data_IF_715211686514
#
_entry.id   IF_715211686514
#
_cell.length_a   1.000
_cell.length_b   1.000
_cell.length_c   1.000
_cell.angle_alpha   90.00
_cell.angle_beta   90.00
_cell.angle_gamma   90.00
#
_symmetry.space_group_name_H-M   'P 1'
#
loop_
_entity.id
_entity.type
_entity.pdbx_description
1 polymer ?
#
# COMPACT_ATOMS: atom_id res chain seq x y z
N UNK A 1 -6.75 -1.37 17.70
CA UNK A 1 -6.02 -1.92 16.39
C UNK A 1 -5.11 -3.04 16.79
N UNK A 2 -5.72 -4.19 16.17
CA UNK A 2 -4.96 -5.49 16.19
C UNK A 2 -4.80 -6.18 15.45
N UNK A 3 -3.59 -6.48 14.61
CA UNK A 3 -3.96 -7.40 13.50
C UNK A 3 -3.45 -8.77 13.29
N UNK A 4 -3.47 -9.49 12.51
CA UNK A 4 -2.93 -10.50 11.94
C UNK A 4 -1.48 -10.69 12.20
N UNK A 5 -1.23 -11.96 12.64
CA UNK A 5 0.48 -12.42 13.03
C UNK A 5 0.57 -12.33 11.15
N UNK A 6 0.45 -12.55 10.86
CA UNK A 6 0.65 -12.59 9.40
C UNK A 6 0.03 -11.27 8.41
N UNK A 7 0.57 -10.49 7.49
CA UNK A 7 0.09 -9.74 6.68
C UNK A 7 0.33 -10.13 5.05
N UNK A 8 -0.66 -9.27 4.72
CA UNK A 8 -0.77 -9.96 3.14
C UNK A 8 0.45 -8.56 2.04
N UNK A 9 1.42 -9.09 1.92
CA UNK A 9 2.58 -8.60 0.68
C UNK A 9 1.81 -7.99 -0.34
N UNK A 10 1.66 -6.65 -1.00
CA UNK A 10 1.30 -6.27 -2.08
C UNK A 10 2.31 -6.01 -3.16
N UNK A 11 4.08 -5.79 -2.78
CA UNK A 11 5.16 -5.83 -3.50
C UNK A 11 5.31 -6.04 -4.58
N UNK A 12 6.73 -5.88 -5.14
CA UNK A 12 6.96 -6.24 -6.63
C UNK A 12 7.69 -7.26 -6.73
N UNK A 13 8.03 -8.20 -5.32
CA UNK A 13 8.64 -9.38 -5.74
C UNK A 13 7.73 -10.40 -5.91
N UNK A 14 6.59 -10.54 -5.06
CA UNK A 14 5.40 -11.75 -5.54
C UNK A 14 4.72 -10.98 -6.74
N UNK A 15 4.73 -9.48 -7.08
CA UNK A 15 4.19 -9.01 -8.15
C UNK A 15 2.52 -9.25 -8.34
N UNK A 16 1.77 -10.06 -7.28
CA UNK A 16 0.69 -10.08 -8.02
C UNK A 16 -0.31 -9.16 -7.49
N UNK A 17 -0.09 -8.17 -6.97
CA UNK A 17 -0.75 -6.85 -7.20
C UNK A 17 -0.54 -5.69 -8.10
N UNK A 18 0.92 -5.68 -8.75
CA UNK A 18 1.48 -5.44 -9.55
C UNK A 18 1.25 -5.48 -10.55
N UNK A 19 1.35 -6.77 -11.23
CA UNK A 19 1.27 -7.43 -12.97
C UNK A 19 0.30 -9.04 -12.68
N UNK A 20 -0.51 -8.92 -12.04
CA UNK A 20 -1.35 -10.28 -12.08
C UNK A 20 -2.91 -9.82 -12.53
N UNK A 21 -3.45 -10.71 -12.79
CA UNK A 21 -4.81 -10.73 -13.45
C UNK A 21 -5.59 -9.91 -12.27
N UNK A 22 -6.76 -8.60 -12.84
CA UNK A 22 -7.46 -8.70 -12.17
C UNK A 22 -8.46 -9.40 -11.37
N UNK A 23 -8.76 -10.80 -11.98
CA UNK A 23 -9.35 -12.18 -11.22
C UNK A 23 -8.50 -12.78 -10.32
N UNK A 24 -7.72 -12.60 -10.55
CA UNK A 24 -6.48 -13.28 -9.60
C UNK A 24 -6.26 -12.97 -8.07
N UNK A 25 -6.14 -11.19 -8.32
CA UNK A 25 -5.44 -10.35 -7.78
C UNK A 25 -6.64 -10.48 -6.71
N UNK A 26 -8.32 -10.63 -7.20
CA UNK A 26 -9.62 -10.50 -6.36
C UNK A 26 -9.10 -12.11 -5.32
N UNK A 27 -9.69 -12.93 -6.34
CA UNK A 27 -9.04 -14.46 -4.85
C UNK A 27 -7.93 -14.47 -4.42
N UNK A 28 -6.96 -13.90 -4.57
CA UNK A 28 -6.03 -14.08 -3.61
C UNK A 28 -6.29 -12.52 -1.99
N UNK A 29 -6.71 -11.30 -2.35
CA UNK A 29 -6.98 -10.95 -1.13
C UNK A 29 -8.30 -11.64 -0.52
N UNK A 30 -9.06 -12.10 -1.34
CA UNK A 30 -10.14 -12.94 -0.44
C UNK A 30 -10.27 -13.98 0.42
N UNK A 31 -9.32 -14.86 -0.20
CA UNK A 31 -8.64 -16.10 0.73
C UNK A 31 -7.72 -15.45 1.63
N UNK A 32 -7.05 -14.61 1.49
CA UNK A 32 -6.36 -13.65 2.49
C UNK A 32 -7.29 -13.66 3.70
N UNK A 33 -8.03 -13.21 3.46
CA UNK A 33 -9.42 -12.42 4.34
C UNK A 33 -9.98 -14.05 4.75
N UNK A 34 -10.60 -14.97 4.22
CA UNK A 34 -11.03 -16.08 4.84
C UNK A 34 -9.88 -16.74 5.61
N UNK A 35 -8.67 -16.45 5.63
CA UNK A 35 -7.73 -17.21 6.62
C UNK A 35 -7.50 -16.31 7.63
N UNK A 36 -8.33 -15.32 8.14
CA UNK A 36 -8.04 -14.63 8.83
C UNK A 36 -6.97 -13.05 9.09
N UNK A 37 -6.28 -13.34 7.78
CA UNK A 37 -5.56 -12.15 7.57
C UNK A 37 -6.27 -10.44 7.16
N UNK A 38 -5.70 -9.36 8.34
CA UNK A 38 -6.63 -8.19 7.87
C UNK A 38 -5.87 -6.99 7.90
N UNK A 39 -4.63 -7.41 7.81
CA UNK A 39 -3.38 -6.37 7.37
C UNK A 39 -2.76 -6.69 5.83
N UNK A 40 -2.91 -5.60 4.94
CA UNK A 40 -2.37 -5.11 4.05
C UNK A 40 -1.60 -4.24 3.66
N UNK A 41 -0.04 -4.26 2.79
CA UNK A 41 0.81 -3.91 2.92
C UNK A 41 1.05 -3.42 1.52
N UNK A 42 1.35 -2.25 0.96
CA UNK A 42 1.56 -2.03 -0.14
C UNK A 42 2.65 -0.88 -0.24
N UNK A 43 3.06 0.35 -0.88
CA UNK A 43 3.89 1.27 -1.17
C UNK A 43 3.48 2.22 -2.68
N UNK A 44 3.57 3.62 -2.17
CA UNK A 44 3.52 4.31 -3.76
C UNK A 44 4.65 3.97 -5.16
N UNK A 45 5.62 3.22 -4.40
CA UNK A 45 6.57 2.84 -5.36
C UNK A 45 6.42 1.88 -5.81
N UNK A 46 4.97 1.14 -5.58
CA UNK A 46 5.37 -0.80 -5.81
C UNK A 46 4.74 -0.84 -7.17
N UNK A 47 5.14 -0.84 -8.60
CA UNK A 47 4.90 -0.61 -9.60
C UNK A 47 4.43 0.73 -10.10
N UNK A 48 4.76 1.52 -9.67
CA UNK A 48 4.91 3.10 -9.67
C UNK A 48 3.04 3.12 -9.74
N UNK A 49 3.08 2.91 -8.28
CA UNK A 49 1.19 2.87 -7.62
C UNK A 49 0.42 2.30 -8.47
N UNK A 50 0.82 1.06 -9.14
CA UNK A 50 0.02 -0.08 -9.68
C UNK A 50 -0.27 -0.81 -8.40
N UNK A 51 0.30 -1.06 -7.62
CA UNK A 51 -0.13 -2.01 -6.37
C UNK A 51 -1.05 -1.56 -5.65
N UNK A 52 -1.30 -0.13 -5.38
CA UNK A 52 -2.33 1.18 -4.34
C UNK A 52 -3.42 1.25 -5.28
N UNK A 53 -3.24 1.10 -6.32
CA UNK A 53 -4.67 1.35 -7.19
C UNK A 53 -5.31 -0.02 -7.68
N UNK A 54 -4.70 -1.41 -7.56
CA UNK A 54 -5.48 -2.72 -7.76
C UNK A 54 -5.57 -3.21 -6.44
N UNK A 55 -5.54 -2.83 -5.44
CA UNK A 55 -5.31 -3.22 -4.18
C UNK A 55 -6.69 -1.94 -3.51
N UNK A 56 -6.85 -0.94 -4.05
CA UNK A 56 -7.98 -0.12 -3.30
C UNK A 56 -9.22 -0.49 -4.58
N UNK A 57 -9.07 -1.22 -5.79
CA UNK A 57 -10.10 -1.29 -6.60
C UNK A 57 -10.52 -3.39 -5.87
N UNK A 58 -9.62 -3.96 -5.61
CA UNK A 58 -10.10 -5.28 -5.01
C UNK A 58 -10.74 -5.04 -3.87
N UNK A 59 -10.18 -4.00 -2.73
CA UNK A 59 -11.07 -4.04 -0.96
C UNK A 59 -12.46 -3.32 -1.81
N UNK A 60 -12.43 -2.69 -2.45
CA UNK A 60 -13.87 -1.88 -2.88
C UNK A 60 -15.25 -3.00 -3.45
N UNK A 61 -14.01 -3.96 -4.25
CA UNK A 61 -15.24 -4.88 -5.01
C UNK A 61 -15.45 -5.84 -3.75
N UNK A 62 -14.68 -6.30 -2.82
CA UNK A 62 -14.89 -6.72 -1.91
C UNK A 62 -15.39 -6.65 -0.79
N UNK A 63 -15.61 -5.23 -0.79
CA UNK A 63 -16.18 -4.53 0.09
C UNK A 63 -15.66 -4.79 1.61
N UNK A 64 -14.09 -4.55 1.61
CA UNK A 64 -13.47 -5.33 2.74
C UNK A 64 -13.34 -4.09 3.75
N UNK A 65 -13.23 -4.50 4.87
CA UNK A 65 -13.12 -4.19 6.32
C UNK A 65 -11.44 -4.33 6.86
N UNK A 66 -10.48 -3.74 6.56
CA UNK A 66 -9.11 -4.40 6.82
C UNK A 66 -8.29 -3.27 6.68
N UNK A 67 -6.79 -3.56 7.85
CA UNK A 67 -6.41 -2.35 7.69
C UNK A 67 -5.52 -2.16 6.38
N UNK A 68 -4.66 -1.29 6.11
CA UNK A 68 -3.82 -1.13 5.31
C UNK A 68 -2.67 0.33 5.68
N UNK A 69 -1.42 -0.78 5.32
CA UNK A 69 -0.29 -0.05 5.23
C UNK A 69 0.01 0.47 3.70
N UNK A 70 0.55 1.95 3.88
CA UNK A 70 1.30 2.22 2.79
C UNK A 70 2.80 3.26 3.05
N UNK A 71 3.61 2.94 1.99
CA UNK A 71 4.94 3.68 2.33
C UNK A 71 4.87 5.05 1.58
N UNK A 72 5.70 5.86 2.31
CA UNK A 72 6.48 7.18 2.12
C UNK A 72 8.15 7.36 1.29
N UNK A 73 8.44 7.49 0.14
CA UNK A 73 9.63 7.40 0.38
C UNK A 73 10.02 8.78 -0.11
N UNK A 74 11.34 9.08 0.17
CA UNK A 74 12.18 10.52 -0.01
C UNK A 74 12.37 11.05 -1.06
N UNK A 75 12.69 9.69 -1.97
CA UNK A 75 13.44 10.03 -3.29
C UNK A 75 12.41 10.40 -4.27
N UNK A 76 11.20 10.89 -3.86
CA UNK A 76 9.66 11.20 -4.24
C UNK A 76 9.30 13.10 -4.35
N UNK A 77 10.27 13.51 -3.17
CA UNK A 77 10.01 14.85 -2.63
C UNK A 77 11.27 15.49 -3.17
N UNK A 78 10.61 16.73 -2.83
CA UNK A 78 11.99 18.00 -3.07
C UNK A 78 12.15 17.89 -1.46
N UNK A 79 13.73 17.80 -1.77
CA UNK A 79 14.78 17.81 -0.35
C UNK A 79 14.47 19.07 0.42
N UNK A 80 14.12 20.10 0.09
CA UNK A 80 14.05 21.50 0.32
C UNK A 80 12.52 21.85 1.21
N UNK A 81 11.88 21.06 0.90
CA UNK A 81 10.72 20.66 1.76
C UNK A 81 9.56 19.18 1.64
N UNK A 82 10.39 18.28 2.48
CA UNK A 82 10.19 17.23 2.70
C UNK A 82 9.01 17.10 3.84
N UNK A 83 7.89 18.21 4.21
CA UNK A 83 6.88 18.17 4.64
C UNK A 83 5.73 18.08 3.51
N UNK A 84 5.66 18.95 2.53
CA UNK A 84 4.99 19.21 1.49
C UNK A 84 5.14 17.77 0.77
N UNK A 85 6.50 17.45 0.83
CA UNK A 85 6.31 16.31 -0.01
C UNK A 85 6.18 14.68 0.51
N UNK A 86 6.07 14.64 1.64
CA UNK A 86 5.13 13.66 2.67
C UNK A 86 3.78 13.42 2.37
N UNK A 87 3.01 14.83 2.52
CA UNK A 87 1.84 15.27 2.77
C UNK A 87 1.12 15.43 1.13
N UNK A 88 2.11 15.41 0.12
CA UNK A 88 1.45 15.37 -1.39
C UNK A 88 1.75 13.51 -2.16
N UNK A 89 2.61 13.04 -1.34
CA UNK A 89 2.45 11.61 -1.85
C UNK A 89 1.74 10.60 -0.57
N UNK A 90 0.84 11.33 0.45
CA UNK A 90 -0.19 10.32 1.06
C UNK A 90 -1.37 11.11 0.34
N UNK A 91 -1.58 12.02 0.12
CA UNK A 91 -2.84 12.10 -0.69
C UNK A 91 -2.90 11.41 -2.01
N UNK A 92 -1.90 11.31 -2.61
CA UNK A 92 -1.75 10.67 -3.69
C UNK A 92 -1.83 9.06 -4.00
N UNK A 93 -1.24 8.66 -2.41
CA UNK A 93 -1.82 7.20 -2.04
C UNK A 93 -2.71 7.34 -1.72
N UNK A 94 -4.20 7.44 -1.06
CA UNK A 94 -5.23 8.05 -0.99
C UNK A 94 -6.11 7.82 -1.70
N UNK A 95 -5.90 8.70 -2.51
CA UNK A 95 -6.56 8.93 -3.98
C UNK A 95 -6.43 7.47 -4.94
N UNK A 96 -4.95 6.71 -4.95
CA UNK A 96 -4.98 5.39 -5.93
C UNK A 96 -5.78 4.39 -4.80
N UNK A 97 -5.35 4.52 -3.41
CA UNK A 97 -6.27 3.57 -2.79
C UNK A 97 -7.63 3.23 -2.43
N UNK A 98 -8.08 4.88 -3.38
CA UNK A 98 -9.73 4.75 -3.38
C UNK A 98 -10.48 5.28 -1.43
N UNK A 99 -9.33 5.10 -0.59
CA UNK A 99 -9.89 5.45 0.85
C UNK A 99 -9.22 6.79 0.97
N UNK A 100 -10.24 7.57 2.64
CA UNK A 100 -9.94 9.01 3.12
C UNK A 100 -8.74 8.60 3.83
N UNK A 101 -8.71 7.61 4.57
CA UNK A 101 -7.19 7.14 5.12
C UNK A 101 -6.98 6.12 5.14
N UNK A 102 -5.56 5.66 5.75
CA UNK A 102 -5.09 4.37 6.26
C UNK A 102 -4.42 4.10 7.18
N UNK A 103 -4.76 3.19 7.65
CA UNK A 103 -4.03 2.85 9.51
C UNK A 103 -2.53 2.84 9.62
N UNK A 104 -1.75 2.83 8.54
CA UNK A 104 -0.21 3.12 9.28
C UNK A 104 0.53 3.60 7.82
N UNK A 105 1.74 4.59 7.78
CA UNK A 105 1.91 5.45 6.81
C UNK A 105 3.53 5.10 7.68
N UNK A 106 4.39 4.38 6.89
CA UNK A 106 5.58 3.93 7.12
C UNK A 106 6.72 4.84 6.24
N UNK A 107 7.87 5.18 6.74
CA UNK A 107 8.80 5.67 6.18
C UNK A 107 9.59 4.77 5.06
N UNK A 108 10.13 4.52 3.80
CA UNK A 108 10.19 3.36 3.46
C UNK A 108 11.67 3.32 2.58
N UNK A 109 12.66 4.46 2.95
CA UNK A 109 13.97 4.53 2.75
C UNK A 109 14.46 4.63 4.15
N UNK A 110 16.01 4.59 4.78
CA UNK A 110 16.95 4.17 5.54
C UNK A 110 17.26 5.87 6.04
N UNK A 111 16.79 6.59 6.66
CA UNK A 111 17.30 8.02 6.95
C UNK A 111 19.23 7.73 7.80
N UNK A 112 19.76 8.19 7.04
CA UNK A 112 21.29 8.34 7.07
C UNK A 112 21.68 9.49 6.76
N UNK A 113 22.79 9.95 7.50
CA UNK A 113 23.86 11.12 6.97
C UNK A 113 24.69 10.43 5.95
N UNK A 114 24.94 11.20 5.25
CA UNK A 114 25.24 11.30 3.69
C UNK A 114 26.77 10.99 4.46
N UNK A 115 27.67 10.10 3.90
CA UNK A 115 28.67 10.03 4.57
C UNK A 115 29.95 9.96 3.33
#
# INVERSE_FOLDING_TARGET
>A
MEFSEIGFGCGDVGGLMVRGEPADQVRAVARAMELGINYFDTASRYGGGRSETNLGRVLKELSADVFVGTKYSLGEADPSDLKAGVIESVEASLKRLGREQVDLIQLHDRISSQT
#
